data_IF_960373578636
#
_entry.id   IF_960373578636
#
_cell.length_a   1.000
_cell.length_b   1.000
_cell.length_c   1.000
_cell.angle_alpha   90.00
_cell.angle_beta   90.00
_cell.angle_gamma   90.00
#
_symmetry.space_group_name_H-M   'P 1'
#
loop_
_entity.id
_entity.type
_entity.pdbx_description
1 polymer ?
#
# COMPACT_ATOMS: atom_id res chain seq x y z
N UNK A 1 4.26 -28.76 -13.96
CA UNK A 1 3.60 -27.67 -13.99
C UNK A 1 2.03 -27.47 -13.96
N UNK A 2 1.31 -28.68 -13.51
CA UNK A 2 0.17 -28.54 -12.80
C UNK A 2 0.31 -28.65 -11.35
N UNK A 3 1.36 -28.81 -10.65
CA UNK A 3 1.14 -28.57 -9.84
C UNK A 3 1.36 -26.41 -8.98
N UNK A 4 1.66 -26.80 -10.12
CA UNK A 4 2.05 -24.98 -9.79
C UNK A 4 0.11 -23.98 -9.41
N UNK A 5 -0.90 -24.53 -10.57
CA UNK A 5 -2.44 -24.06 -10.23
C UNK A 5 -2.68 -24.82 -9.08
N UNK A 6 -2.42 -26.49 -8.42
CA UNK A 6 -3.09 -27.00 -7.24
C UNK A 6 -1.83 -25.87 -6.18
N UNK A 7 -0.77 -25.45 -6.36
CA UNK A 7 -0.07 -24.94 -5.00
C UNK A 7 -1.05 -23.51 -4.85
N UNK A 8 -1.11 -22.90 -5.76
CA UNK A 8 -1.52 -21.50 -6.18
C UNK A 8 -2.84 -21.64 -5.03
N UNK A 9 -3.58 -22.34 -5.09
CA UNK A 9 -4.56 -22.52 -4.07
C UNK A 9 -4.66 -22.59 -2.63
N UNK A 10 -3.50 -23.49 -2.64
CA UNK A 10 -3.03 -24.00 -1.32
C UNK A 10 -2.44 -22.82 -0.35
N UNK A 11 -1.94 -22.57 -1.65
CA UNK A 11 -1.03 -21.18 -0.76
C UNK A 11 -2.15 -20.27 -0.22
N UNK A 12 -2.88 -19.56 -1.12
CA UNK A 12 -3.83 -18.59 -0.54
C UNK A 12 -4.94 -18.98 0.89
N UNK A 13 -5.08 -20.69 0.44
CA UNK A 13 -5.69 -20.99 1.76
C UNK A 13 -4.70 -21.03 3.12
N UNK A 14 -3.40 -21.98 2.82
CA UNK A 14 -2.99 -22.26 4.05
C UNK A 14 -0.66 -21.79 3.71
N UNK A 15 -1.17 -20.65 4.43
CA UNK A 15 0.23 -20.13 3.58
C UNK A 15 1.51 -20.97 4.61
N UNK A 16 2.67 -21.53 3.44
CA UNK A 16 3.83 -21.84 4.81
C UNK A 16 4.82 -20.90 4.86
N UNK A 17 5.98 -21.15 5.43
CA UNK A 17 6.40 -20.01 5.37
C UNK A 17 7.09 -19.42 4.78
N UNK A 18 7.49 -20.46 3.45
CA UNK A 18 7.93 -19.50 1.95
C UNK A 18 7.07 -18.56 1.53
N UNK A 19 5.90 -18.81 1.47
CA UNK A 19 4.34 -18.36 0.74
C UNK A 19 4.15 -17.08 1.76
N UNK A 20 4.68 -17.39 2.97
CA UNK A 20 4.56 -16.11 4.13
C UNK A 20 5.33 -15.20 3.47
N UNK A 21 6.94 -15.27 3.52
CA UNK A 21 7.94 -14.62 3.31
C UNK A 21 7.78 -13.62 1.95
N UNK A 22 7.29 -14.32 0.44
CA UNK A 22 6.41 -14.16 -0.41
C UNK A 22 6.06 -13.22 -0.31
N UNK A 23 4.56 -13.10 0.78
CA UNK A 23 3.73 -11.94 0.65
C UNK A 23 4.29 -10.69 2.17
N UNK A 24 4.90 -10.86 2.27
CA UNK A 24 5.89 -9.77 3.62
C UNK A 24 6.22 -8.79 2.05
N UNK A 25 6.97 -9.66 1.20
CA UNK A 25 8.09 -9.41 0.05
C UNK A 25 7.37 -8.03 -0.99
N UNK A 26 6.16 -8.69 -1.03
CA UNK A 26 5.01 -7.98 -2.02
C UNK A 26 4.36 -6.80 -1.32
N UNK A 27 3.99 -7.07 0.08
CA UNK A 27 3.82 -5.76 0.69
C UNK A 27 4.21 -4.82 0.91
N UNK A 28 5.76 -5.03 0.77
CA UNK A 28 7.03 -3.67 0.98
C UNK A 28 6.99 -2.96 -0.14
N UNK A 29 6.92 -4.20 -1.14
CA UNK A 29 7.34 -3.64 -2.65
C UNK A 29 6.17 -2.44 -2.93
N UNK A 30 4.23 -2.83 -2.89
CA UNK A 30 3.61 -2.12 -2.99
C UNK A 30 3.73 -1.24 -2.33
N UNK A 31 4.29 -0.73 -0.89
CA UNK A 31 4.40 0.19 -0.02
C UNK A 31 5.72 1.54 -1.06
N UNK A 32 6.54 0.93 -1.64
CA UNK A 32 7.94 1.59 -1.90
C UNK A 32 7.01 1.58 -3.44
N UNK A 33 6.22 1.32 -4.08
CA UNK A 33 5.80 1.34 -5.52
C UNK A 33 4.98 2.71 -5.22
N UNK A 34 4.30 2.71 -4.36
CA UNK A 34 2.68 3.41 -3.94
C UNK A 34 3.82 5.01 -3.46
N UNK A 35 4.94 4.92 -3.07
CA UNK A 35 5.51 6.15 -2.44
C UNK A 35 6.36 6.51 -4.27
N UNK A 36 6.44 6.11 -4.85
CA UNK A 36 6.73 6.54 -6.36
C UNK A 36 5.82 6.77 -7.18
N UNK A 37 4.33 6.02 -6.96
CA UNK A 37 3.46 6.65 -8.05
C UNK A 37 2.89 7.86 -7.32
N UNK A 38 2.69 8.24 -5.55
CA UNK A 38 2.75 9.49 -4.91
C UNK A 38 3.22 10.47 -5.26
N UNK A 39 4.48 10.51 -5.67
CA UNK A 39 5.81 11.49 -6.10
C UNK A 39 5.55 11.73 -7.37
N UNK A 40 5.36 10.82 -8.16
CA UNK A 40 4.79 11.19 -10.07
C UNK A 40 3.35 12.06 -10.02
N UNK A 41 2.90 11.43 -9.05
CA UNK A 41 1.46 12.36 -9.06
C UNK A 41 1.80 14.08 -8.71
N UNK A 42 2.21 14.38 -7.94
CA UNK A 42 2.68 16.04 -7.38
C UNK A 42 3.66 16.33 -8.50
N UNK A 43 4.42 15.32 -8.57
CA UNK A 43 5.35 16.04 -9.69
C UNK A 43 4.76 16.47 -10.92
N UNK A 44 3.49 15.86 -11.32
CA UNK A 44 2.78 16.39 -12.61
C UNK A 44 1.69 16.72 -12.45
N UNK A 45 1.30 16.89 -11.19
CA UNK A 45 -0.21 17.48 -11.42
C UNK A 45 -0.16 18.96 -9.98
N UNK A 46 0.97 18.79 -9.60
CA UNK A 46 0.94 19.60 -8.46
C UNK A 46 0.65 19.01 -7.26
N UNK A 47 1.29 19.30 -5.81
CA UNK A 47 0.88 19.08 -4.48
C UNK A 47 -0.85 18.73 -4.43
N UNK A 48 -1.90 19.12 -4.83
CA UNK A 48 -2.84 18.89 -5.07
C UNK A 48 -3.70 17.79 -5.73
N UNK A 49 -2.80 17.15 -6.80
CA UNK A 49 -2.70 15.64 -7.43
C UNK A 49 -2.63 14.33 -6.40
N UNK A 50 -2.12 14.75 -5.31
CA UNK A 50 -1.53 13.59 -4.58
C UNK A 50 -2.54 12.85 -4.18
N UNK A 51 -2.73 11.62 -3.45
CA UNK A 51 -3.69 10.93 -2.63
C UNK A 51 -4.31 11.33 -1.70
N UNK A 52 -3.73 12.27 -0.55
CA UNK A 52 -3.90 13.17 0.37
C UNK A 52 -3.65 14.60 -0.02
N UNK A 53 -3.76 15.50 1.38
CA UNK A 53 -3.98 16.71 1.31
C UNK A 53 -2.49 16.67 1.95
N UNK A 54 -1.45 16.97 0.80
CA UNK A 54 0.38 16.83 1.68
C UNK A 54 0.54 18.71 1.79
N UNK A 55 1.09 18.84 2.91
CA UNK A 55 1.35 20.28 2.88
C UNK A 55 2.52 20.29 2.26
N UNK A 56 2.94 21.77 2.14
CA UNK A 56 4.26 22.28 1.45
C UNK A 56 5.72 21.61 1.89
N UNK A 57 5.85 21.38 3.12
CA UNK A 57 6.65 21.08 3.92
C UNK A 57 6.74 19.11 3.30
N UNK A 58 6.04 18.56 3.65
CA UNK A 58 5.60 17.38 3.37
C UNK A 58 6.05 17.24 1.66
N UNK A 59 5.37 17.90 1.09
CA UNK A 59 5.36 18.01 -0.30
C UNK A 59 6.92 17.68 -0.75
N UNK A 60 7.77 19.07 -0.30
CA UNK A 60 9.49 18.78 -0.63
C UNK A 60 10.20 17.50 -0.07
N UNK A 61 9.23 17.21 1.11
CA UNK A 61 10.48 15.74 1.50
C UNK A 61 10.09 14.99 0.48
N UNK A 62 9.00 15.11 0.28
CA UNK A 62 8.50 13.62 -0.35
C UNK A 62 9.30 13.96 -2.21
N UNK A 63 9.13 15.05 -2.71
CA UNK A 63 10.00 15.38 -3.73
C UNK A 63 11.24 14.68 -3.90
N UNK A 64 12.25 15.32 -2.62
CA UNK A 64 13.52 15.38 -2.45
C UNK A 64 14.08 13.95 -2.24
N UNK A 65 13.00 13.39 -0.87
CA UNK A 65 13.56 11.68 -0.32
C UNK A 65 12.95 11.32 -1.15
N UNK A 66 11.46 10.67 -1.61
CA UNK A 66 10.63 10.11 -2.09
C UNK A 66 10.18 9.94 -1.40
N UNK A 67 9.87 10.03 -0.24
CA UNK A 67 8.83 9.70 1.03
C UNK A 67 8.52 10.54 2.28
N UNK A 68 7.54 10.59 3.08
CA UNK A 68 7.32 11.44 3.94
C UNK A 68 7.73 10.61 5.32
N UNK A 69 8.40 11.22 5.94
CA UNK A 69 8.26 10.70 7.50
C UNK A 69 7.44 11.18 8.05
N UNK A 70 6.94 9.52 9.19
CA UNK A 70 6.17 9.28 9.82
C UNK A 70 4.86 9.04 9.19
N UNK A 71 4.66 8.73 7.88
CA UNK A 71 3.85 7.99 7.37
C UNK A 71 3.72 6.07 7.20
N UNK A 72 2.70 5.64 7.62
CA UNK A 72 2.35 4.64 7.63
C UNK A 72 2.18 4.33 6.02
N UNK A 73 2.59 2.84 5.27
CA UNK A 73 1.87 2.52 4.13
C UNK A 73 0.82 1.23 4.72
N UNK A 74 -0.46 1.82 4.74
CA UNK A 74 -1.40 1.20 5.01
C UNK A 74 -2.02 0.36 4.45
N UNK A 75 -2.40 -0.79 3.83
CA UNK A 75 -3.02 -1.99 2.92
C UNK A 75 -3.97 -1.70 3.52
N UNK A 76 -5.06 -1.15 2.61
CA UNK A 76 -6.67 -0.94 2.40
C UNK A 76 -7.61 -1.87 3.25
N UNK A 77 -6.94 -3.03 2.01
CA UNK A 77 -7.71 -4.37 2.23
C UNK A 77 -6.46 -4.77 2.93
N UNK A 78 -7.06 -5.45 3.92
CA UNK A 78 -5.79 -6.11 4.92
C UNK A 78 -5.38 -7.71 4.36
N UNK A 79 -3.93 -7.45 4.47
CA UNK A 79 -3.11 -8.54 3.86
C UNK A 79 -3.57 -10.15 4.31
N UNK A 80 -4.29 -10.14 5.38
CA UNK A 80 -4.71 -11.40 6.11
C UNK A 80 -5.50 -11.99 5.31
N UNK A 81 -6.32 -11.38 4.76
CA UNK A 81 -7.73 -11.81 4.20
C UNK A 81 -7.85 -11.89 2.66
N UNK A 82 -6.62 -10.80 1.99
CA UNK A 82 -7.02 -10.37 0.64
C UNK A 82 -5.12 -10.54 0.46
N UNK A 83 -4.48 -11.09 0.66
CA UNK A 83 -3.21 -11.77 0.05
C UNK A 83 -2.88 -11.07 -1.21
N UNK A 84 -4.30 -11.40 -2.15
CA UNK A 84 -4.16 -11.12 -3.76
C UNK A 84 -3.32 -9.57 -3.50
N UNK A 85 -3.85 -9.14 -3.04
CA UNK A 85 -3.63 -7.42 -2.84
C UNK A 85 -2.80 -7.00 -2.13
N UNK A 86 -1.82 -7.87 -2.16
CA UNK A 86 -0.85 -7.51 -0.85
C UNK A 86 0.57 -6.89 -2.16
N UNK A 87 0.63 -6.70 -3.18
CA UNK A 87 1.54 -6.16 -3.72
C UNK A 87 0.96 -4.97 -5.00
N UNK A 88 -0.13 -4.84 -4.52
CA UNK A 88 -1.12 -3.99 -5.29
C UNK A 88 -1.19 -2.61 -4.70
N UNK A 89 -0.01 -1.64 -5.25
CA UNK A 89 0.19 -0.04 -4.82
C UNK A 89 -1.03 0.49 -4.78
N UNK A 90 -2.08 0.66 -5.27
CA UNK A 90 -3.43 1.19 -5.22
C UNK A 90 -3.90 0.20 -4.00
N UNK A 91 -3.39 -0.72 -3.50
CA UNK A 91 -3.89 -0.77 -1.99
C UNK A 91 -3.46 0.13 -0.99
N UNK A 92 -2.48 0.31 -1.14
CA UNK A 92 -1.79 1.32 0.05
C UNK A 92 -2.07 2.72 0.49
N UNK A 93 -2.75 3.16 1.61
CA UNK A 93 -2.82 4.67 1.96
C UNK A 93 -1.96 4.85 2.77
N UNK A 94 -1.40 6.61 3.07
CA UNK A 94 -0.43 6.64 3.79
C UNK A 94 -1.65 7.64 4.71
N UNK A 95 -0.89 7.09 6.17
CA UNK A 95 -1.55 7.37 7.19
C UNK A 95 -0.79 8.05 8.11
N UNK A 96 -0.75 8.81 8.68
CA UNK A 96 -0.15 9.10 10.05
C UNK A 96 -0.39 7.99 11.56
N UNK A 97 0.41 7.46 12.01
CA UNK A 97 0.55 6.50 13.03
C UNK A 97 -1.02 6.88 14.18
N UNK A 98 -1.54 7.98 14.00
CA UNK A 98 -2.81 7.89 15.02
C UNK A 98 -3.77 7.68 13.96
N UNK A 99 -3.73 8.31 12.57
CA UNK A 99 -5.04 7.59 11.90
C UNK A 99 -4.94 6.53 11.42
N UNK A 100 -3.84 5.85 11.20
CA UNK A 100 -3.96 4.11 11.09
C UNK A 100 -4.39 3.22 12.01
N UNK A 101 -4.08 4.14 13.38
CA UNK A 101 -4.84 3.40 14.25
C UNK A 101 -6.13 3.35 14.45
N UNK A 102 -6.64 5.02 14.05
CA UNK A 102 -8.02 5.01 13.71
C UNK A 102 -8.75 4.01 12.67
N UNK A 103 -8.26 3.96 11.80
CA UNK A 103 -8.81 2.83 10.61
C UNK A 103 -9.20 1.56 10.72
N UNK A 104 -8.20 1.50 11.60
CA UNK A 104 -8.41 0.26 12.51
C UNK A 104 -9.19 -0.19 13.61
N UNK A 105 -9.96 0.86 13.90
CA UNK A 105 -11.00 1.26 15.09
C UNK A 105 -9.93 0.96 16.69
N UNK A 106 -8.68 1.83 16.29
CA UNK A 106 -8.23 1.88 18.22
C UNK A 106 -7.56 0.26 17.93
N UNK A 107 -7.62 -0.66 17.28
CA UNK A 107 -6.75 -2.30 17.64
C UNK A 107 -6.56 -2.58 15.76
N UNK A 108 -4.95 -2.69 15.56
CA UNK A 108 -4.58 -2.94 14.62
C UNK A 108 -4.73 -4.42 14.38
N UNK A 109 -5.23 -4.97 15.04
CA UNK A 109 -5.62 -6.49 14.75
C UNK A 109 -6.72 -6.45 13.90
N UNK A 110 -7.44 -5.36 13.87
CA UNK A 110 -8.94 -5.14 13.21
C UNK A 110 -8.40 -5.51 11.60
N UNK A 111 -9.33 -5.92 11.08
CA UNK A 111 -9.17 -5.93 9.52
C UNK A 111 -9.94 -4.92 9.31
N UNK A 112 -9.25 -4.65 8.01
CA UNK A 112 -9.97 -3.54 7.08
C UNK A 112 -10.15 -3.59 5.53
N UNK A 113 -11.28 -3.07 5.18
CA UNK A 113 -11.44 -3.06 3.76
C UNK A 113 -12.19 -1.54 3.01
N UNK A 114 -11.36 -1.35 1.41
CA UNK A 114 -12.16 -0.37 1.17
C UNK A 114 -11.85 -0.50 -0.47
N UNK A 115 -11.84 0.78 -1.10
CA UNK A 115 -11.96 0.47 -2.32
C UNK A 115 -10.39 1.05 -2.23
N UNK A 116 -10.24 0.72 -3.78
CA UNK A 116 -8.62 0.67 -3.86
C UNK A 116 -8.51 2.22 -4.12
N UNK A 117 -7.25 2.74 -4.66
CA UNK A 117 -6.88 4.29 -5.02
C UNK A 117 -6.43 3.95 -6.44
N UNK A 118 -6.61 4.98 -7.23
CA UNK A 118 -5.54 4.96 -8.37
C UNK A 118 -4.68 6.05 -8.68
N UNK A 119 -3.59 6.05 -8.42
CA UNK A 119 -2.72 6.64 -8.31
C UNK A 119 -1.84 6.73 -10.55
N UNK A 120 -2.20 6.00 -10.91
CA UNK A 120 -2.01 5.87 -12.33
C UNK A 120 -2.73 6.67 -13.10
N UNK A 121 -3.93 7.41 -12.80
CA UNK A 121 -4.80 7.89 -13.59
C UNK A 121 -4.46 8.76 -14.71
N UNK A 122 -3.69 9.75 -14.11
CA UNK A 122 -3.15 11.12 -14.17
C UNK A 122 -2.25 10.79 -16.02
N UNK A 123 -1.21 9.62 -15.81
CA UNK A 123 -0.32 8.95 -16.76
C UNK A 123 -1.32 8.64 -17.60
N UNK A 124 -2.84 8.30 -18.17
CA UNK A 124 -3.15 8.11 -19.28
C UNK A 124 -3.41 9.72 -19.78
#
# INVERSE_FOLDING_TARGET
>A
AKGVVENADVVVKNLDEASKKTVESQRRRAVKQAWKDEKNLIEHGGREAGTRRWTRSEEQELLQNGKVKNYHGHHINNVKDHPEMAGNPDNIEFLTPGEHLDVHGGNFRNKTEGNLLNRKRHEE
#
